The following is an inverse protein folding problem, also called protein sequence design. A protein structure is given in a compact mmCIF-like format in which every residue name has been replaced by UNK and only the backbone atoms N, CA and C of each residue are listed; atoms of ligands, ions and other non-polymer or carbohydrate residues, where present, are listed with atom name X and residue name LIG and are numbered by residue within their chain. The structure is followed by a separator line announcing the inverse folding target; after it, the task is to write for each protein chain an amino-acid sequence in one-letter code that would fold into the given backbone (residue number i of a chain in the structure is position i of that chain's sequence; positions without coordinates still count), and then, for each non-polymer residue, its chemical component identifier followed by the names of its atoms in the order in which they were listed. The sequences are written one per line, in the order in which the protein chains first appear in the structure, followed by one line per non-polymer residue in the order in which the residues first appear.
data_IF_786283120150
#
_entry.id   IF_786283120150
#
_cell.length_a   1.000
_cell.length_b   1.000
_cell.length_c   1.000
_cell.angle_alpha   90.00
_cell.angle_beta   90.00
_cell.angle_gamma   90.00
#
_symmetry.space_group_name_H-M   'P 1'
#
loop_
_entity.id
_entity.type
_entity.pdbx_description
1 polymer ?
#
# COMPACT_ATOMS: atom_id res chain seq x y z
N UNK A 1 28.49 -26.96 33.14
CA UNK A 1 26.96 -26.91 34.05
C UNK A 1 27.07 -25.18 34.87
N UNK A 2 26.29 -24.66 34.40
CA UNK A 2 26.41 -23.21 34.42
C UNK A 2 25.24 -22.88 35.44
N UNK A 3 25.16 -22.85 36.14
CA UNK A 3 23.83 -22.41 36.87
C UNK A 3 23.70 -21.11 36.98
N UNK A 4 22.06 -20.09 37.10
CA UNK A 4 21.56 -19.31 37.78
C UNK A 4 21.61 -18.32 36.98
N UNK A 5 20.76 -18.05 35.89
CA UNK A 5 19.46 -16.38 36.00
C UNK A 5 18.80 -16.34 36.81
N UNK A 6 18.97 -15.54 38.04
CA UNK A 6 18.06 -15.19 39.45
C UNK A 6 17.04 -14.53 38.72
N UNK A 7 15.95 -15.37 38.41
CA UNK A 7 14.31 -15.25 38.70
C UNK A 7 13.98 -14.89 40.25
N UNK A 8 13.58 -14.12 40.57
CA UNK A 8 13.35 -13.29 42.03
C UNK A 8 11.92 -13.83 41.19
N UNK A 9 10.91 -14.86 42.58
CA UNK A 9 9.41 -15.04 42.55
C UNK A 9 8.89 -13.65 42.64
N UNK A 10 7.91 -13.24 42.50
CA UNK A 10 6.75 -12.47 42.38
C UNK A 10 6.54 -12.92 43.65
N UNK A 11 6.20 -11.11 43.94
CA UNK A 11 5.37 -11.35 45.93
C UNK A 11 4.04 -11.81 45.68
N UNK A 12 3.64 -13.11 46.32
CA UNK A 12 2.49 -13.93 45.96
C UNK A 12 1.67 -13.41 47.39
N UNK A 13 2.04 -12.65 48.31
CA UNK A 13 0.97 -11.41 49.11
C UNK A 13 0.24 -10.20 48.48
N UNK A 14 -0.83 -9.53 48.21
CA UNK A 14 -0.76 -8.43 47.69
C UNK A 14 -0.65 -7.72 49.05
N UNK A 15 -0.31 -6.21 49.35
CA UNK A 15 -0.40 -5.15 49.93
C UNK A 15 -1.53 -5.29 50.99
N UNK A 16 -1.49 -5.14 52.24
CA UNK A 16 -2.64 -5.19 53.19
C UNK A 16 -2.98 -3.46 52.74
N UNK A 17 -4.02 -3.50 51.79
CA UNK A 17 -4.72 -1.66 51.54
C UNK A 17 -5.53 -2.10 52.29
N UNK A 18 -5.48 -0.88 53.40
CA UNK A 18 -6.81 -1.10 54.19
C UNK A 18 -7.70 0.17 53.55
N UNK A 19 -8.67 -0.52 52.73
CA UNK A 19 -9.38 0.41 52.41
C UNK A 19 -10.15 0.73 52.99
N UNK A 20 -10.30 2.34 53.28
CA UNK A 20 -11.42 3.29 53.89
C UNK A 20 -12.43 3.27 53.54
N UNK A 21 -11.99 3.11 51.60
CA UNK A 21 -13.87 3.50 51.09
C UNK A 21 -13.83 2.70 50.45
N UNK A 22 -15.35 2.25 49.88
CA UNK A 22 -15.40 1.48 48.71
C UNK A 22 -14.89 1.89 47.86
N UNK A 23 -14.73 1.10 46.74
CA UNK A 23 -14.42 1.74 45.84
C UNK A 23 -15.86 2.59 44.60
N UNK A 24 -15.39 3.26 44.25
CA UNK A 24 -16.28 4.12 43.25
C UNK A 24 -17.40 3.62 42.67
N UNK A 25 -18.20 3.42 42.75
CA UNK A 25 -19.69 2.74 41.84
C UNK A 25 -19.34 2.66 40.75
N UNK A 26 -19.05 2.22 39.65
CA UNK A 26 -19.25 2.47 38.08
C UNK A 26 -20.13 3.39 37.51
N UNK A 27 -21.17 3.86 38.44
CA UNK A 27 -22.38 4.41 37.53
C UNK A 27 -22.34 5.53 38.25
N UNK A 28 -20.86 6.51 38.68
CA UNK A 28 -20.99 7.85 39.33
C UNK A 28 -20.03 8.63 39.07
N UNK A 29 -19.24 8.25 38.08
CA UNK A 29 -18.79 9.47 37.02
C UNK A 29 -19.54 10.06 36.46
N UNK A 30 -20.61 11.39 36.19
CA UNK A 30 -20.82 11.52 35.75
C UNK A 30 -19.74 12.03 33.95
N UNK A 31 -19.18 11.19 33.23
CA UNK A 31 -18.47 11.53 32.43
C UNK A 31 -18.35 13.12 31.90
N UNK A 32 -16.91 13.56 32.18
CA UNK A 32 -17.07 14.97 32.21
C UNK A 32 -16.58 15.14 30.55
N UNK A 33 -17.29 15.89 30.32
CA UNK A 33 -16.88 16.38 28.80
C UNK A 33 -15.37 16.03 28.31
N UNK A 34 -14.02 16.51 29.32
CA UNK A 34 -13.04 15.58 29.43
C UNK A 34 -12.95 14.23 29.00
N UNK A 35 -13.59 13.31 30.08
CA UNK A 35 -13.73 11.98 29.39
C UNK A 35 -14.01 11.03 28.45
N UNK A 36 -15.15 12.27 28.15
CA UNK A 36 -15.86 11.33 26.74
C UNK A 36 -14.61 11.96 25.63
N UNK A 37 -14.27 12.91 25.70
CA UNK A 37 -12.92 13.43 24.49
C UNK A 37 -12.07 12.63 24.70
N UNK A 38 -11.55 11.85 26.12
CA UNK A 38 -10.35 11.00 26.22
C UNK A 38 -10.76 9.77 25.16
N UNK A 39 -11.39 9.37 25.50
CA UNK A 39 -12.35 8.00 24.52
C UNK A 39 -12.42 8.31 23.13
N UNK A 40 -12.25 9.18 22.86
CA UNK A 40 -12.07 9.68 20.91
C UNK A 40 -10.84 11.29 21.55
N UNK A 41 -10.20 11.09 21.76
CA UNK A 41 -9.18 12.55 22.28
C UNK A 41 -8.83 12.61 21.04
N UNK A 42 -8.40 14.45 20.67
CA UNK A 42 -7.87 14.90 19.92
C UNK A 42 -6.51 14.50 19.66
N UNK A 43 -6.20 14.60 18.57
CA UNK A 43 -5.16 13.82 18.19
C UNK A 43 -3.91 14.21 19.72
N UNK A 44 -3.12 13.13 19.87
CA UNK A 44 -1.98 13.19 20.88
C UNK A 44 -0.56 14.00 20.18
N UNK A 45 -0.41 15.02 21.16
CA UNK A 45 0.89 15.36 20.60
C UNK A 45 2.35 15.10 21.59
N UNK A 46 3.22 15.57 20.83
CA UNK A 46 4.55 14.98 21.10
C UNK A 46 5.44 15.45 22.43
N UNK A 47 4.52 17.11 23.07
CA UNK A 47 4.34 17.67 24.19
C UNK A 47 3.55 16.78 25.56
N UNK A 48 2.79 15.76 25.16
CA UNK A 48 2.31 14.91 26.12
C UNK A 48 3.10 14.43 27.07
N UNK A 49 2.89 14.72 28.35
CA UNK A 49 3.50 13.81 29.38
C UNK A 49 3.69 12.36 29.45
N UNK A 50 3.17 11.80 28.38
CA UNK A 50 3.27 10.10 28.58
C UNK A 50 4.08 9.38 28.33
N UNK A 51 4.41 8.27 28.91
CA UNK A 51 5.28 7.43 28.29
C UNK A 51 5.52 6.96 26.65
N UNK A 52 6.73 6.86 26.35
CA UNK A 52 6.99 7.11 24.56
C UNK A 52 6.24 5.51 24.40
N UNK A 53 5.98 4.41 25.13
CA UNK A 53 5.01 3.24 24.97
C UNK A 53 3.32 3.97 24.27
N UNK A 54 2.89 4.43 24.81
CA UNK A 54 1.56 5.38 24.37
C UNK A 54 1.69 6.19 23.55
N UNK A 55 2.75 6.98 22.75
CA UNK A 55 3.41 7.52 21.64
C UNK A 55 2.75 6.85 20.35
N UNK A 56 2.82 5.53 20.21
CA UNK A 56 2.87 4.51 19.14
C UNK A 56 1.22 3.92 19.92
N UNK A 57 0.13 4.53 19.00
CA UNK A 57 -1.02 3.83 19.33
C UNK A 57 -1.19 2.75 18.26
N UNK A 58 -2.20 1.92 18.42
CA UNK A 58 -2.33 0.87 17.42
C UNK A 58 -2.37 1.12 16.20
N UNK A 59 -2.66 2.24 16.01
CA UNK A 59 -2.74 2.56 14.05
C UNK A 59 -1.94 4.14 14.24
N UNK A 60 -1.68 4.41 12.88
CA UNK A 60 -1.39 5.78 12.62
C UNK A 60 -2.25 7.06 12.83
N UNK A 61 -3.70 6.77 12.90
CA UNK A 61 -4.28 7.65 13.60
C UNK A 61 -4.47 7.90 15.19
N UNK A 62 -3.77 7.03 16.24
CA UNK A 62 -3.48 6.90 17.64
C UNK A 62 -2.28 7.71 17.77
N UNK A 63 -1.17 7.79 16.76
CA UNK A 63 -0.28 8.15 17.06
C UNK A 63 -0.05 9.63 16.93
N UNK A 64 0.76 10.02 17.59
CA UNK A 64 1.35 11.24 17.76
C UNK A 64 1.37 12.21 16.26
N UNK A 65 1.05 13.31 16.04
CA UNK A 65 1.50 13.94 14.72
C UNK A 65 2.68 14.07 14.14
N UNK A 66 3.83 14.17 14.75
CA UNK A 66 5.13 13.92 14.56
C UNK A 66 5.28 12.02 13.79
N UNK A 67 4.93 11.45 15.03
CA UNK A 67 5.47 9.63 14.61
C UNK A 67 4.17 9.48 13.01
N UNK A 68 3.20 9.91 12.91
CA UNK A 68 2.69 10.07 11.57
C UNK A 68 2.75 10.70 10.31
N UNK A 69 3.66 12.23 10.16
CA UNK A 69 3.84 12.58 9.38
C UNK A 69 5.60 11.99 9.46
N UNK A 70 6.03 11.11 9.95
CA UNK A 70 7.39 10.38 9.47
C UNK A 70 6.43 8.89 8.91
N UNK A 71 5.46 8.66 9.60
CA UNK A 71 5.39 7.18 8.23
C UNK A 71 4.89 7.56 7.02
N UNK A 72 3.92 8.40 7.25
CA UNK A 72 3.65 8.94 5.39
C UNK A 72 4.59 9.56 4.80
N UNK A 73 5.64 9.94 5.39
CA UNK A 73 6.92 10.18 4.94
C UNK A 73 7.88 9.11 3.99
N UNK A 74 7.69 8.58 4.61
CA UNK A 74 8.54 7.05 4.60
C UNK A 74 7.87 6.31 3.22
N UNK A 75 6.36 6.11 3.40
CA UNK A 75 5.64 5.42 2.52
C UNK A 75 5.77 5.98 1.31
N UNK A 76 5.84 7.55 1.11
CA UNK A 76 6.02 8.15 -0.06
C UNK A 76 7.07 8.25 -0.57
N UNK A 77 7.73 8.20 0.20
CA UNK A 77 9.42 8.21 0.04
C UNK A 77 9.98 6.59 -0.81
N UNK A 78 9.29 5.46 -0.07
CA UNK A 78 9.36 4.59 -0.45
C UNK A 78 8.90 4.35 -2.46
N UNK A 79 7.71 5.01 -2.22
CA UNK A 79 6.28 4.70 -3.24
C UNK A 79 7.36 5.51 -4.21
N UNK A 80 7.37 6.69 -4.12
CA UNK A 80 8.44 7.42 -5.24
C UNK A 80 9.89 6.96 -5.90
N UNK A 81 10.49 6.34 -4.42
CA UNK A 81 11.94 5.44 -4.93
C UNK A 81 11.30 4.50 -6.52
N UNK A 82 10.18 3.44 -5.98
CA UNK A 82 9.84 2.69 -6.98
C UNK A 82 9.20 2.40 -8.02
N UNK A 83 8.48 4.15 -8.32
CA UNK A 83 8.09 4.74 -9.18
C UNK A 83 8.91 5.46 -10.38
N UNK A 84 9.91 6.00 -9.69
CA UNK A 84 11.07 6.55 -10.96
C UNK A 84 12.34 5.37 -11.28
N UNK A 85 12.34 3.78 -10.27
CA UNK A 85 12.89 3.09 -10.56
C UNK A 85 12.49 2.05 -11.92
N UNK A 86 11.09 2.06 -11.77
CA UNK A 86 9.67 1.14 -13.03
C UNK A 86 10.22 2.22 -13.90
N UNK A 87 10.02 4.02 -13.73
CA UNK A 87 10.22 4.61 -14.89
C UNK A 87 11.80 4.53 -15.38
N UNK A 88 12.98 4.58 -14.70
CA UNK A 88 14.32 4.36 -15.26
C UNK A 88 14.04 3.02 -16.29
N UNK A 89 13.75 2.12 -15.93
CA UNK A 89 13.92 0.87 -16.47
C UNK A 89 12.95 0.48 -17.90
N UNK A 90 11.68 0.98 -17.63
CA UNK A 90 10.79 1.25 -18.72
C UNK A 90 11.52 2.29 -20.19
N UNK A 91 12.06 3.08 -19.28
CA UNK A 91 12.70 4.36 -19.92
C UNK A 91 13.80 3.87 -20.65
N UNK A 92 14.26 2.61 -20.38
CA UNK A 92 15.66 2.11 -21.44
C UNK A 92 15.03 0.89 -22.50
N UNK A 93 13.67 0.94 -22.61
CA UNK A 93 13.37 0.12 -23.82
C UNK A 93 12.80 0.71 -25.05
N UNK A 94 12.68 2.21 -24.48
CA UNK A 94 12.81 3.35 -25.70
C UNK A 94 13.98 4.01 -26.59
N UNK A 95 14.92 3.91 -25.53
CA UNK A 95 16.10 4.25 -25.26
C UNK A 95 17.42 3.05 -26.24
N UNK A 96 16.75 1.94 -26.34
CA UNK A 96 18.21 1.22 -26.92
C UNK A 96 17.40 0.05 -27.33
N UNK A 97 17.23 -0.08 -28.89
CA UNK A 97 17.00 -1.15 -29.64
C UNK A 97 17.57 -2.26 -29.25
N UNK A 98 18.43 -2.43 -28.68
CA UNK A 98 18.74 -3.92 -27.96
C UNK A 98 18.28 -4.58 -26.67
N UNK A 99 18.37 -3.82 -26.24
CA UNK A 99 17.29 -3.86 -24.99
C UNK A 99 15.97 -4.31 -25.35
N UNK A 100 15.29 -3.11 -26.45
CA UNK A 100 14.17 -3.71 -26.25
C UNK A 100 13.90 -5.01 -27.38
N UNK A 101 14.74 -5.03 -28.42
CA UNK A 101 14.43 -6.78 -29.30
C UNK A 101 14.61 -7.82 -28.08
N UNK A 102 15.75 -7.60 -27.25
CA UNK A 102 16.11 -8.56 -26.72
C UNK A 102 15.13 -9.00 -25.39
N UNK A 103 14.95 -7.83 -24.63
CA UNK A 103 13.54 -8.34 -23.80
C UNK A 103 11.84 -9.31 -24.47
N UNK A 104 12.06 -8.18 -25.53
CA UNK A 104 10.85 -9.14 -26.26
C UNK A 104 10.88 -10.60 -26.99
N UNK A 105 12.18 -10.48 -27.41
CA UNK A 105 12.72 -12.14 -28.00
C UNK A 105 12.79 -12.79 -26.74
N UNK A 106 12.68 -12.72 -25.34
CA UNK A 106 12.58 -13.75 -24.27
C UNK A 106 11.66 -13.37 -23.47
N UNK A 107 10.48 -13.82 -23.52
CA UNK A 107 9.18 -13.83 -23.32
C UNK A 107 9.05 -14.69 -21.76
N UNK A 108 10.06 -15.73 -21.95
CA UNK A 108 9.86 -16.40 -20.36
C UNK A 108 10.23 -15.56 -19.64
N UNK A 109 11.26 -14.81 -19.59
CA UNK A 109 11.67 -14.13 -18.33
C UNK A 109 10.67 -13.51 -18.10
N UNK A 110 9.60 -12.46 -18.48
CA UNK A 110 8.49 -12.18 -18.05
C UNK A 110 8.11 -12.98 -17.29
N UNK A 111 7.36 -14.11 -17.23
CA UNK A 111 6.98 -15.36 -16.33
C UNK A 111 7.79 -15.11 -15.07
N UNK A 112 8.84 -15.37 -15.22
CA UNK A 112 9.73 -15.57 -14.05
C UNK A 112 10.13 -14.32 -13.51
N UNK A 113 9.82 -13.08 -13.80
CA UNK A 113 9.97 -12.01 -13.33
C UNK A 113 8.65 -11.60 -12.21
N UNK A 114 7.98 -11.99 -13.15
CA UNK A 114 6.08 -11.89 -12.67
C UNK A 114 6.09 -12.82 -11.30
N UNK A 115 6.41 -14.37 -11.71
CA UNK A 115 6.36 -15.00 -10.45
C UNK A 115 7.56 -14.78 -8.80
N UNK A 116 8.48 -14.24 -9.88
CA UNK A 116 9.29 -13.76 -8.79
C UNK A 116 9.09 -12.31 -8.24
N UNK A 117 8.00 -11.67 -8.45
CA UNK A 117 7.76 -10.30 -8.14
C UNK A 117 6.60 -10.94 -6.91
N UNK A 118 5.65 -11.40 -7.25
CA UNK A 118 4.80 -12.03 -6.31
C UNK A 118 5.38 -12.73 -4.92
N UNK A 119 6.80 -13.56 -5.60
CA UNK A 119 7.19 -14.42 -4.23
C UNK A 119 8.06 -13.71 -3.44
N UNK A 120 8.61 -12.46 -3.97
CA UNK A 120 9.46 -11.13 -3.36
C UNK A 120 8.81 -10.68 -2.47
N UNK A 121 6.99 -10.30 -2.99
CA UNK A 121 6.29 -9.19 -2.40
C UNK A 121 5.79 -10.80 -1.22
N UNK A 122 5.81 -11.87 -1.14
CA UNK A 122 5.55 -12.51 0.09
C UNK A 122 6.28 -12.92 0.94
N UNK A 123 7.66 -12.82 0.60
CA UNK A 123 8.89 -12.67 1.67
C UNK A 123 9.15 -11.29 2.06
N UNK A 124 8.55 -10.11 1.71
CA UNK A 124 9.04 -8.78 1.99
C UNK A 124 8.03 -8.49 3.56
N UNK A 125 6.27 -9.44 3.24
CA UNK A 125 5.57 -9.68 4.32
C UNK A 125 5.94 -10.45 5.55
N UNK A 126 6.77 -11.71 5.01
CA UNK A 126 7.16 -12.45 5.96
C UNK A 126 8.02 -11.98 7.17
N UNK A 127 9.41 -11.33 6.38
CA UNK A 127 10.34 -10.73 6.97
C UNK A 127 10.51 -9.17 6.95
N UNK A 128 8.83 -8.97 7.56
CA UNK A 128 8.56 -6.74 7.31
C UNK A 128 9.57 -6.41 8.51
N UNK A 129 9.56 -7.45 9.81
CA UNK A 129 9.97 -6.71 10.68
C UNK A 129 11.92 -6.84 10.92
N UNK A 130 12.22 -7.37 9.66
CA UNK A 130 13.83 -7.60 10.04
C UNK A 130 14.36 -6.96 8.82
N UNK A 131 14.77 -5.81 9.38
CA UNK A 131 15.97 -4.90 8.78
C UNK A 131 17.41 -5.22 8.61
N UNK A 132 17.70 -5.64 7.58
CA UNK A 132 17.38 -4.59 6.36
C UNK A 132 16.97 -5.61 5.32
N UNK A 133 16.78 -7.04 5.75
CA UNK A 133 16.34 -7.91 5.03
C UNK A 133 15.01 -7.77 4.30
N UNK A 134 14.13 -6.91 4.56
CA UNK A 134 12.85 -6.42 4.49
C UNK A 134 13.33 -5.66 3.16
N UNK A 135 13.78 -4.80 3.25
CA UNK A 135 14.53 -3.72 2.05
C UNK A 135 15.19 -4.12 0.96
N UNK A 136 15.31 -5.39 1.20
CA UNK A 136 16.33 -6.29 -0.12
C UNK A 136 14.87 -7.11 -0.74
N UNK A 137 14.81 -7.25 -0.31
CA UNK A 137 13.31 -8.02 -1.13
C UNK A 137 12.30 -6.98 -1.36
N UNK A 138 12.00 -5.97 -1.04
CA UNK A 138 11.15 -4.82 -0.97
C UNK A 138 11.85 -4.59 -2.63
N UNK A 139 13.34 -4.24 -2.83
CA UNK A 139 14.13 -3.99 -3.53
C UNK A 139 14.21 -5.35 -5.16
N UNK A 140 14.41 -5.98 -4.75
CA UNK A 140 14.16 -7.74 -5.73
C UNK A 140 12.80 -6.97 -6.39
N UNK A 141 11.71 -7.38 -5.76
CA UNK A 141 10.35 -7.04 -5.96
C UNK A 141 9.96 -5.73 -6.78
N UNK A 142 10.66 -4.87 -6.33
CA UNK A 142 10.57 -3.87 -7.26
C UNK A 142 11.12 -3.56 -8.27
N UNK A 143 12.58 -4.40 -8.61
CA UNK A 143 13.10 -4.67 -9.79
C UNK A 143 12.88 -5.12 -10.53
N UNK A 144 11.90 -6.26 -10.45
CA UNK A 144 11.21 -7.64 -11.31
C UNK A 144 10.23 -7.40 -11.78
N UNK A 145 9.14 -6.27 -10.92
CA UNK A 145 8.10 -5.37 -11.78
C UNK A 145 8.65 -4.38 -12.36
N UNK A 146 9.46 -3.52 -11.88
CA UNK A 146 9.79 -3.15 -12.96
C UNK A 146 10.31 -3.20 -14.20
N UNK A 147 11.02 -4.39 -14.65
CA UNK A 147 11.26 -5.15 -15.45
C UNK A 147 9.92 -5.63 -16.47
N UNK A 148 8.86 -6.26 -15.29
CA UNK A 148 7.74 -6.64 -16.53
C UNK A 148 6.76 -5.43 -16.55
N UNK A 149 6.79 -4.13 -16.24
CA UNK A 149 6.59 -3.17 -16.59
C UNK A 149 7.05 -2.73 -18.11
N UNK A 150 8.43 -2.30 -17.91
CA UNK A 150 9.32 -2.25 -19.25
C UNK A 150 8.71 -3.33 -20.32
N UNK A 151 9.04 -4.63 -19.90
CA UNK A 151 8.47 -5.43 -21.33
C UNK A 151 7.49 -5.39 -21.64
N UNK A 152 6.08 -5.01 -21.41
CA UNK A 152 4.45 -4.63 -21.57
C UNK A 152 4.70 -3.02 -22.40
N UNK A 153 5.56 -2.54 -21.85
CA UNK A 153 5.27 -0.53 -22.23
C UNK A 153 6.35 -0.60 -23.46
N UNK A 154 7.05 -1.91 -23.73
CA UNK A 154 7.62 -1.88 -24.67
C UNK A 154 7.47 -2.40 -25.98
N UNK A 155 6.08 -2.70 -26.12
CA UNK A 155 4.90 -3.14 -27.24
C UNK A 155 3.99 -1.93 -27.85
N UNK A 156 4.02 -1.07 -26.61
CA UNK A 156 3.54 0.18 -27.26
C UNK A 156 4.29 1.35 -27.90
N UNK A 157 3.52 2.41 -28.35
CA UNK A 157 4.33 3.66 -29.11
C UNK A 157 4.86 4.45 -27.33
N UNK A 158 5.96 5.34 -27.67
CA UNK A 158 6.34 6.17 -26.33
C UNK A 158 5.26 7.49 -26.28
N UNK A 159 4.78 7.69 -27.06
CA UNK A 159 3.66 9.17 -27.07
C UNK A 159 2.45 8.63 -26.46
N UNK A 160 1.90 7.13 -26.71
CA UNK A 160 0.93 6.45 -26.05
C UNK A 160 0.78 6.47 -23.90
N UNK A 161 2.33 5.90 -24.08
CA UNK A 161 3.10 5.25 -22.58
C UNK A 161 2.90 7.02 -22.20
N UNK A 162 3.71 8.50 -22.46
CA UNK A 162 3.85 9.23 -21.64
C UNK A 162 2.26 9.42 -22.00
N UNK A 163 1.71 9.95 -22.35
CA UNK A 163 0.50 10.14 -21.78
C UNK A 163 -0.68 9.57 -21.13
N UNK A 164 -0.22 8.06 -21.12
CA UNK A 164 -0.80 7.43 -20.06
C UNK A 164 -0.34 7.64 -18.57
N UNK A 165 1.40 7.81 -18.24
CA UNK A 165 2.22 8.33 -17.14
C UNK A 165 1.40 9.81 -16.74
N UNK A 166 1.19 10.49 -17.44
CA UNK A 166 0.67 11.92 -17.11
C UNK A 166 -0.50 11.67 -16.62
N UNK A 167 -1.55 10.97 -16.81
CA UNK A 167 -3.20 10.55 -16.50
C UNK A 167 -3.01 10.00 -15.61
N UNK A 168 -2.46 8.85 -15.61
CA UNK A 168 -2.07 8.50 -14.07
C UNK A 168 -2.09 9.22 -12.97
N UNK A 169 -0.50 9.97 -13.03
CA UNK A 169 -0.10 10.58 -11.75
C UNK A 169 -1.57 11.84 -11.68
N UNK A 170 -2.16 12.55 -12.82
CA UNK A 170 -3.35 13.38 -12.40
C UNK A 170 -4.49 12.78 -11.76
N UNK A 171 -4.80 11.57 -12.05
CA UNK A 171 -5.50 10.75 -11.65
C UNK A 171 -5.26 10.28 -9.75
N UNK A 172 -4.19 9.81 -9.82
CA UNK A 172 -3.93 9.63 -8.12
C UNK A 172 -3.80 10.50 -7.32
N UNK A 173 -3.25 11.57 -8.34
CA UNK A 173 -2.78 12.93 -7.46
C UNK A 173 -4.32 13.75 -6.59
N UNK A 174 -5.15 13.70 -7.57
CA UNK A 174 -6.34 13.94 -7.38
C UNK A 174 -7.54 13.00 -6.12
N UNK A 175 -7.07 11.92 -6.70
CA UNK A 175 -7.70 10.87 -5.55
C UNK A 175 -6.95 10.97 -4.29
N UNK A 176 -6.00 11.06 -4.44
CA UNK A 176 -5.09 10.94 -2.74
C UNK A 176 -5.26 12.16 -2.30
N UNK A 177 -5.20 13.66 -2.76
CA UNK A 177 -5.86 14.84 -2.33
C UNK A 177 -7.51 14.73 -2.05
N UNK A 178 -8.23 13.82 -2.64
CA UNK A 178 -9.71 14.09 -2.29
C UNK A 178 -10.05 12.93 -0.73
N UNK A 179 -9.21 11.80 -0.95
CA UNK A 179 -9.35 10.91 0.26
C UNK A 179 -9.01 11.66 1.43
N UNK A 180 -7.54 12.37 1.33
CA UNK A 180 -7.40 13.17 2.67
C UNK A 180 -7.96 13.87 3.02
N UNK A 181 -9.18 14.63 2.16
CA UNK A 181 -9.69 15.83 2.62
C UNK A 181 -11.22 14.72 3.17
N UNK A 182 -11.52 14.48 2.51
CA UNK A 182 -13.11 13.69 2.61
C UNK A 182 -12.99 12.54 4.10
N UNK A 183 -14.86 13.23 4.66
CA UNK A 183 -15.08 12.56 5.19
C UNK A 183 -15.81 11.03 5.78
N UNK A 184 -15.80 10.94 3.98
CA UNK A 184 -16.51 9.47 4.09
C UNK A 184 -15.22 8.26 3.86
N UNK A 185 -15.69 7.02 4.61
CA UNK A 185 -15.00 6.11 5.10
C UNK A 185 -14.88 5.63 3.72
N UNK A 186 -13.80 5.54 3.09
CA UNK A 186 -13.75 4.44 2.08
C UNK A 186 -13.36 3.33 2.44
N UNK A 187 -12.44 2.77 3.48
CA UNK A 187 -11.79 1.62 3.90
C UNK A 187 -13.06 0.54 4.05
N UNK A 188 -14.39 1.04 4.12
CA UNK A 188 -15.49 0.32 4.25
C UNK A 188 -15.84 -0.34 2.56
N UNK A 189 -15.21 -0.07 2.00
CA UNK A 189 -15.42 -0.68 0.28
C UNK A 189 -14.54 -2.00 -0.07
N UNK A 190 -13.54 -1.93 0.64
CA UNK A 190 -12.66 -3.24 0.81
C UNK A 190 -13.26 -4.69 0.22
N UNK A 191 -13.75 -5.03 0.70
CA UNK A 191 -14.59 -6.52 0.71
C UNK A 191 -15.30 -6.50 -0.65
N UNK A 192 -15.63 -5.22 -1.08
CA UNK A 192 -16.76 -5.05 -2.71
C UNK A 192 -15.22 -5.20 -3.75
N UNK A 193 -14.22 -4.27 -3.50
CA UNK A 193 -13.22 -4.06 -4.32
C UNK A 193 -11.99 -5.55 -4.31
N UNK A 194 -11.95 -6.19 -3.29
CA UNK A 194 -11.33 -7.52 -3.16
C UNK A 194 -12.54 -8.73 -4.16
N UNK A 195 -13.52 -8.11 -4.14
CA UNK A 195 -14.94 -9.17 -4.85
C UNK A 195 -14.65 -8.86 -6.63
N UNK A 196 -14.21 -7.28 -6.85
CA UNK A 196 -14.20 -7.03 -8.03
C UNK A 196 -12.56 -6.94 -8.44
N UNK A 197 -11.80 -7.37 -7.96
CA UNK A 197 -10.56 -7.59 -8.18
C UNK A 197 -9.92 -8.90 -8.67
N UNK A 198 -11.12 -9.58 -7.65
CA UNK A 198 -11.58 -11.34 -8.42
C UNK A 198 -12.20 -11.51 -9.61
N UNK A 199 -13.15 -10.92 -9.60
CA UNK A 199 -14.01 -10.45 -11.04
C UNK A 199 -13.08 -10.04 -12.11
N UNK A 200 -12.35 -9.39 -12.26
CA UNK A 200 -11.11 -8.81 -13.24
C UNK A 200 -10.20 -10.10 -13.55
N UNK A 201 -9.94 -10.73 -12.36
CA UNK A 201 -8.64 -11.71 -12.83
C UNK A 201 -9.28 -12.56 -13.45
N UNK A 202 -10.77 -13.55 -12.84
CA UNK A 202 -11.63 -14.58 -13.38
C UNK A 202 -11.67 -13.78 -15.29
N UNK A 203 -12.35 -12.30 -15.46
CA UNK A 203 -12.24 -12.02 -16.60
C UNK A 203 -11.26 -11.81 -17.67
N UNK A 204 -10.07 -11.64 -16.85
CA UNK A 204 -8.81 -11.56 -17.57
C UNK A 204 -8.65 -12.96 -18.19
N UNK A 205 -8.70 -13.75 -17.32
CA UNK A 205 -8.64 -14.88 -17.67
C UNK A 205 -9.66 -15.78 -18.77
N UNK A 206 -10.69 -15.31 -18.75
CA UNK A 206 -12.10 -15.86 -19.84
C UNK A 206 -11.31 -15.12 -20.98
N UNK A 207 -11.14 -13.63 -20.91
CA UNK A 207 -10.59 -13.06 -22.28
C UNK A 207 -9.68 -13.77 -23.20
N UNK A 208 -8.75 -14.78 -22.42
CA UNK A 208 -7.80 -15.68 -23.37
C UNK A 208 -8.30 -16.74 -24.09
N UNK A 209 -9.46 -17.31 -23.71
CA UNK A 209 -10.49 -18.10 -24.53
C UNK A 209 -11.37 -17.07 -25.66
N UNK A 210 -11.71 -16.10 -25.59
CA UNK A 210 -12.39 -15.55 -26.26
C UNK A 210 -11.96 -14.57 -27.18
N UNK A 211 -12.34 -14.32 -28.47
CA UNK A 211 -11.90 -13.19 -29.46
C UNK A 211 -11.48 -12.04 -28.84
N UNK A 212 -10.14 -11.68 -29.15
CA UNK A 212 -9.38 -10.60 -29.04
C UNK A 212 -10.19 -9.16 -29.72
N UNK A 213 -11.07 -8.41 -29.38
CA UNK A 213 -11.85 -7.35 -29.85
C UNK A 213 -11.25 -5.95 -29.15
N UNK A 214 -11.27 -5.15 -29.74
CA UNK A 214 -10.86 -3.04 -29.14
C UNK A 214 -11.74 -3.40 -28.77
N UNK A 215 -12.90 -3.41 -28.61
CA UNK A 215 -14.43 -3.46 -27.67
C UNK A 215 -13.42 -3.93 -26.15
N UNK A 216 -13.75 -5.04 -26.11
CA UNK A 216 -12.92 -6.41 -25.55
C UNK A 216 -12.15 -4.93 -24.34
N UNK A 217 -10.92 -5.08 -25.22
CA UNK A 217 -9.87 -4.39 -24.72
C UNK A 217 -10.45 -3.05 -23.79
N UNK A 218 -10.94 -2.07 -24.26
CA UNK A 218 -11.38 -0.91 -23.80
C UNK A 218 -12.31 -1.53 -22.66
N UNK A 219 -13.07 -2.04 -22.33
CA UNK A 219 -14.17 -2.28 -21.69
C UNK A 219 -13.45 -2.47 -20.12
N UNK A 220 -12.45 -3.35 -20.58
CA UNK A 220 -11.20 -4.24 -19.60
C UNK A 220 -10.70 -3.04 -18.72
N UNK A 221 -9.91 -2.43 -19.79
CA UNK A 221 -9.35 -1.17 -19.59
C UNK A 221 -9.98 -0.35 -18.54
N UNK A 222 -11.59 0.32 -19.09
CA UNK A 222 -11.96 1.07 -18.21
C UNK A 222 -12.30 0.35 -16.77
N UNK A 223 -12.67 -1.03 -16.67
CA UNK A 223 -13.46 -1.90 -15.32
C UNK A 223 -11.89 -1.77 -14.49
N UNK A 224 -10.67 -2.10 -14.98
CA UNK A 224 -9.17 -1.88 -14.35
C UNK A 224 -9.13 -0.53 -13.67
N UNK A 225 -9.88 0.54 -14.67
CA UNK A 225 -9.38 2.01 -13.86
C UNK A 225 -9.85 2.04 -12.65
N UNK A 226 -11.34 1.99 -12.79
CA UNK A 226 -12.41 2.04 -11.78
C UNK A 226 -11.89 1.59 -10.30
N UNK A 227 -11.80 0.15 -10.91
CA UNK A 227 -11.69 -0.82 -9.51
C UNK A 227 -10.23 -0.35 -8.61
N UNK A 228 -9.03 0.28 -9.53
CA UNK A 228 -7.79 0.58 -9.15
C UNK A 228 -7.94 2.17 -8.32
N UNK A 229 -8.69 2.68 -9.50
CA UNK A 229 -8.97 4.27 -8.64
C UNK A 229 -9.97 4.38 -6.98
N UNK A 230 -10.53 3.38 -6.79
CA UNK A 230 -11.08 2.25 -5.43
C UNK A 230 -10.29 2.18 -5.23
N UNK A 231 -9.26 1.58 -5.22
CA UNK A 231 -8.01 0.83 -4.64
C UNK A 231 -6.96 1.87 -3.88
N UNK A 232 -6.70 2.96 -4.60
CA UNK A 232 -5.88 4.11 -4.48
C UNK A 232 -6.88 4.99 -3.37
N UNK A 233 -8.14 4.91 -3.86
CA UNK A 233 -9.26 5.63 -2.62
C UNK A 233 -9.22 4.86 -1.08
N UNK A 234 -9.21 3.56 -1.22
CA UNK A 234 -8.90 3.08 0.42
C UNK A 234 -7.68 2.84 0.72
N UNK A 235 -6.46 2.30 -0.26
CA UNK A 235 -5.05 2.67 0.28
C UNK A 235 -5.03 3.55 0.38
N UNK A 236 -4.61 5.07 0.29
CA UNK A 236 -4.52 6.38 0.70
C UNK A 236 -4.98 6.76 2.13
N UNK A 237 -6.49 5.90 2.51
CA UNK A 237 -7.06 6.36 3.72
C UNK A 237 -6.48 4.90 4.86
N UNK A 238 -6.23 3.90 4.05
CA UNK A 238 -5.04 3.11 5.05
C UNK A 238 -3.81 3.79 5.93
N UNK A 239 -3.17 4.26 4.76
CA UNK A 239 -1.92 4.70 4.92
C UNK A 239 -2.07 5.60 5.99
N UNK A 240 -3.52 6.54 5.66
CA UNK A 240 -3.43 7.70 6.56
C UNK A 240 -4.11 7.56 8.22
N UNK A 241 -4.26 6.56 8.30
CA UNK A 241 -5.59 6.19 9.96
C UNK A 241 -5.10 4.69 9.99
N UNK A 242 -5.10 3.72 9.61
CA UNK A 242 -4.90 2.27 9.83
C UNK A 242 -4.20 1.87 9.78
N UNK A 243 -2.96 2.08 8.89
CA UNK A 243 -1.66 0.96 9.61
C UNK A 243 -0.91 1.41 10.42
N UNK A 244 -0.12 0.50 10.64
CA UNK A 244 0.66 0.64 11.94
C UNK A 244 2.08 1.19 11.85
N UNK A 245 2.31 1.81 12.54
CA UNK A 245 3.28 2.73 12.25
C UNK A 245 4.72 1.81 11.33
N UNK A 246 4.97 0.62 11.86
CA UNK A 246 5.78 0.10 11.19
C UNK A 246 5.73 -1.04 9.98
N UNK A 247 4.27 -0.67 9.50
CA UNK A 247 4.03 -1.34 7.87
C UNK A 247 4.37 -0.22 7.03
N UNK A 248 5.23 0.30 6.78
CA UNK A 248 5.26 1.08 5.63
C UNK A 248 5.64 0.91 4.80
N UNK A 249 6.17 -0.39 4.49
CA UNK A 249 6.48 -1.20 3.51
C UNK A 249 5.61 -2.00 2.84
N UNK A 250 4.47 -2.71 4.06
CA UNK A 250 3.78 -2.79 3.19
C UNK A 250 2.03 -2.22 2.56
N UNK A 251 2.18 -0.76 3.48
CA UNK A 251 1.55 -0.11 2.64
C UNK A 251 2.21 0.64 1.41
N UNK A 252 3.56 1.27 1.36
CA UNK A 252 4.42 1.31 -0.17
C UNK A 252 3.47 0.48 -1.08
N UNK A 253 4.32 -0.81 -1.28
CA UNK A 253 3.60 -2.03 -1.62
C UNK A 253 2.38 -1.15 -2.52
N UNK A 254 1.20 -1.82 -1.20
CA UNK A 254 -0.05 -1.86 -1.94
C UNK A 254 -0.53 -0.40 -2.86
N UNK A 255 -0.03 0.95 -2.68
CA UNK A 255 -0.16 2.06 -2.83
C UNK A 255 0.79 1.78 -4.56
N UNK A 256 1.46 1.41 -4.59
CA UNK A 256 2.45 1.11 -6.08
C UNK A 256 2.01 0.18 -6.86
N UNK A 257 1.23 -0.96 -6.63
CA UNK A 257 0.70 -2.07 -6.99
C UNK A 257 -0.62 -1.02 -7.71
N UNK A 258 -1.24 0.02 -6.80
CA UNK A 258 -2.29 0.63 -7.17
C UNK A 258 -2.20 1.81 -8.25
N UNK A 259 -1.41 1.77 -8.56
CA UNK A 259 -0.67 3.00 -9.23
C UNK A 259 -0.01 2.14 -10.79
N UNK A 260 0.40 1.27 -10.60
CA UNK A 260 0.93 0.68 -11.74
C UNK A 260 0.03 -0.42 -12.57
N UNK A 261 -1.08 -0.68 -11.68
CA UNK A 261 -2.50 -1.40 -12.30
C UNK A 261 -3.26 -0.25 -12.96
N UNK A 262 -3.42 1.14 -12.15
CA UNK A 262 -3.96 2.35 -12.68
C UNK A 262 -3.61 2.71 -13.97
N UNK A 263 -1.73 2.27 -14.21
CA UNK A 263 -1.19 3.59 -15.56
C UNK A 263 -1.36 1.81 -16.58
N UNK A 264 -1.75 0.81 -16.32
CA UNK A 264 -1.71 -0.57 -17.13
C UNK A 264 -2.62 -0.11 -17.88
N UNK A 265 -4.15 -0.22 -16.97
CA UNK A 265 -5.38 0.31 -17.49
C UNK A 265 -5.71 1.35 -17.91
N UNK A 266 -5.32 2.54 -17.66
CA UNK A 266 -4.85 3.75 -18.64
C UNK A 266 -4.62 3.51 -20.20
N UNK A 267 -3.21 2.72 -20.20
CA UNK A 267 -2.46 2.61 -21.29
C UNK A 267 -2.96 1.90 -22.25
N UNK A 268 -3.54 0.81 -21.72
CA UNK A 268 -4.98 -0.11 -22.70
C UNK A 268 -5.57 0.49 -23.21
N UNK A 269 -6.43 1.52 -22.46
CA UNK A 269 -7.42 2.31 -22.70
C UNK A 269 -7.16 3.23 -24.14
N UNK A 270 -6.19 4.18 -23.89
CA UNK A 270 -5.24 5.10 -24.85
C UNK A 270 -5.04 4.07 -26.29
N UNK A 271 -4.35 3.01 -26.25
CA UNK A 271 -3.64 1.79 -27.09
C UNK A 271 -4.90 1.29 -27.66
N UNK A 272 -6.46 1.47 -27.22
CA UNK A 272 -7.58 0.84 -27.44
C UNK A 272 -7.93 1.81 -28.59
N UNK A 273 -7.91 3.34 -28.00
CA UNK A 273 -8.53 4.02 -29.19
C UNK A 273 -7.79 4.64 -30.11
N UNK A 274 -6.80 4.21 -29.69
CA UNK A 274 -5.68 4.69 -31.25
C UNK A 274 -5.61 3.52 -31.84
N UNK A 275 -6.13 2.06 -31.92
CA UNK A 275 -6.09 1.82 -32.83
C UNK A 275 -7.49 1.06 -33.70
N UNK A 276 -8.37 2.06 -33.14
CA UNK A 276 -9.74 2.07 -34.20
C UNK A 276 -9.81 3.54 -34.55
#
# INVERSE_FOLDING_TARGET
MSTNVKYTPAPQEDPELNYTQPPPSYQAESSSAQDQERLFGSPRNSEDNVPDDFKFGGSVAEATVEIRNQFIRKVYTILTVQLIATGAVSALSFMSDSYKSWIQSHPAIVWVSLFGSMACMMLTYWKRHSYPTNLLFLSAFTLLEAYTISVIVSFYSASIVLNAVFLTAGIFLFLTAFACQTKYDFTSWMPYLFGALWGLVIFGFMSFFLPHTSTTELVYGLLTALIFSGYVLVDTQLVLRKHHVEEEIAAAISLYLDIINLFLAILRILNSQSNN
#
